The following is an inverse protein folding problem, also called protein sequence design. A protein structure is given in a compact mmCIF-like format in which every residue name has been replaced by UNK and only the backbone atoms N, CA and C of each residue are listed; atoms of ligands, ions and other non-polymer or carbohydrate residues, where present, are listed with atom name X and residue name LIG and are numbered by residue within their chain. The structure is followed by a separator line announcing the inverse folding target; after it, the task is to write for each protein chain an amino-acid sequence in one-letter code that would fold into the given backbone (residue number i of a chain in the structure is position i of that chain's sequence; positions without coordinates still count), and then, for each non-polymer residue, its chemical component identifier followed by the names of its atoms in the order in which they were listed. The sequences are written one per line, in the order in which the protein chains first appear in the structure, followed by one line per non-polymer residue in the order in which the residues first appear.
data_IF_061810100445
#
_entry.id   IF_061810100445
#
_cell.length_a   1.000
_cell.length_b   1.000
_cell.length_c   1.000
_cell.angle_alpha   90.00
_cell.angle_beta   90.00
_cell.angle_gamma   90.00
#
_symmetry.space_group_name_H-M   'P 1'
#
loop_
_entity.id
_entity.type
_entity.pdbx_description
1 polymer ?
#
# COMPACT_ATOMS: atom_id res chain seq x y z
N UNK A 1 54.30 1.16 15.63
CA UNK A 1 52.87 0.19 15.91
C UNK A 1 51.98 0.95 16.62
N UNK A 2 51.84 2.21 17.49
CA UNK A 2 50.53 2.42 18.24
C UNK A 2 50.16 3.63 17.70
N UNK A 3 50.72 4.41 16.89
CA UNK A 3 50.18 5.41 16.24
C UNK A 3 49.08 4.89 15.12
N UNK A 4 49.41 4.18 14.46
CA UNK A 4 48.33 4.10 13.41
C UNK A 4 47.18 3.76 14.28
N UNK A 5 47.11 2.90 15.39
CA UNK A 5 45.90 2.40 16.08
C UNK A 5 44.91 3.48 16.84
N UNK A 6 45.70 4.73 17.33
CA UNK A 6 45.29 5.44 17.56
C UNK A 6 44.57 5.92 16.78
N UNK A 7 45.39 6.36 15.89
CA UNK A 7 44.34 7.54 14.14
C UNK A 7 42.84 6.34 13.65
N UNK A 8 43.11 4.94 13.87
CA UNK A 8 42.25 4.32 13.50
C UNK A 8 41.13 4.56 14.18
N UNK A 9 41.06 4.34 15.47
CA UNK A 9 40.22 4.69 17.10
C UNK A 9 39.18 5.77 16.33
N UNK A 10 40.46 6.88 16.03
CA UNK A 10 39.57 8.27 15.84
C UNK A 10 38.91 8.51 14.75
N UNK A 11 39.28 7.46 13.41
CA UNK A 11 38.84 7.55 12.30
C UNK A 11 37.70 6.43 12.35
N UNK A 12 37.07 5.59 13.17
CA UNK A 12 35.87 4.86 13.90
C UNK A 12 34.75 5.65 14.72
N UNK A 13 35.66 6.50 15.31
CA UNK A 13 34.85 7.67 16.20
C UNK A 13 33.93 8.58 15.14
N UNK A 14 34.89 9.34 14.31
CA UNK A 14 34.37 10.35 13.18
C UNK A 14 33.44 10.05 12.21
N UNK A 15 33.59 8.32 12.35
CA UNK A 15 32.23 7.62 11.51
C UNK A 15 31.13 7.59 11.86
N UNK A 16 30.71 7.15 13.43
CA UNK A 16 29.44 7.33 13.88
C UNK A 16 28.37 8.34 13.54
N UNK A 17 28.39 9.27 13.27
CA UNK A 17 27.43 10.28 12.81
C UNK A 17 26.88 9.81 11.14
N UNK A 18 27.66 9.40 10.42
CA UNK A 18 27.24 9.23 8.86
C UNK A 18 27.11 7.49 9.35
N UNK A 19 27.12 6.87 10.46
CA UNK A 19 26.56 5.53 10.47
C UNK A 19 25.17 5.45 11.22
N UNK A 20 24.99 6.62 12.01
CA UNK A 20 23.86 7.19 12.76
C UNK A 20 22.93 6.88 11.57
N UNK A 21 23.10 8.19 10.98
CA UNK A 21 22.11 8.38 9.08
C UNK A 21 21.88 7.28 8.34
N UNK A 22 22.99 6.57 8.19
CA UNK A 22 22.60 5.32 7.10
C UNK A 22 21.73 4.57 8.22
N UNK A 23 21.92 3.98 9.52
CA UNK A 23 21.10 3.20 10.25
C UNK A 23 20.22 3.90 10.47
N UNK A 24 19.70 5.49 10.87
CA UNK A 24 18.75 5.53 11.41
C UNK A 24 17.45 5.88 10.45
N UNK A 25 17.65 5.44 9.43
CA UNK A 25 17.03 5.58 7.80
C UNK A 25 15.75 4.36 8.45
N UNK A 26 14.71 4.89 8.52
CA UNK A 26 13.32 4.23 8.64
C UNK A 26 12.75 4.50 7.46
N UNK A 27 12.19 3.42 6.50
CA UNK A 27 11.50 3.54 5.04
C UNK A 27 10.31 4.00 5.93
N UNK A 28 9.42 5.22 6.00
CA UNK A 28 8.61 5.56 6.33
C UNK A 28 7.71 5.35 4.93
N UNK A 29 6.88 4.22 4.88
CA UNK A 29 5.96 4.65 3.78
C UNK A 29 4.61 5.00 4.42
N UNK A 30 4.58 6.33 4.06
CA UNK A 30 3.16 7.09 4.60
C UNK A 30 2.56 6.85 3.21
N UNK A 31 1.18 6.27 3.31
CA UNK A 31 0.61 5.75 2.95
C UNK A 31 -0.87 6.86 2.55
N UNK A 32 -0.61 7.97 2.99
CA UNK A 32 -1.26 9.34 3.50
C UNK A 32 -2.14 9.07 4.07
N UNK A 33 -3.33 9.44 4.73
CA UNK A 33 -4.70 10.29 5.05
C UNK A 33 -4.92 11.31 6.34
N UNK A 34 -4.61 12.70 5.83
CA UNK A 34 -4.66 13.83 6.63
C UNK A 34 -5.98 14.40 6.33
N UNK A 35 -6.47 14.56 7.70
CA UNK A 35 -7.89 14.96 7.54
C UNK A 35 -8.31 15.79 8.59
N UNK A 36 -9.03 17.24 8.85
CA UNK A 36 -9.39 17.90 10.01
C UNK A 36 -10.60 18.41 9.70
N UNK A 37 -11.21 19.13 10.91
CA UNK A 37 -12.48 19.14 10.78
C UNK A 37 -13.48 18.06 10.87
N UNK A 38 -14.84 18.19 10.09
CA UNK A 38 -15.61 17.08 9.65
C UNK A 38 -15.17 16.45 8.60
N UNK A 39 -13.75 16.53 7.95
CA UNK A 39 -13.56 15.79 7.01
C UNK A 39 -13.82 14.11 6.95
N UNK A 40 -13.49 13.79 6.03
CA UNK A 40 -13.09 12.51 5.59
C UNK A 40 -11.95 12.36 4.80
N UNK A 41 -11.09 11.21 5.17
CA UNK A 41 -9.54 10.91 4.36
C UNK A 41 -9.90 9.68 4.41
N UNK A 42 -9.63 9.31 3.14
CA UNK A 42 -9.08 7.56 3.41
C UNK A 42 -7.97 7.23 2.32
N UNK A 43 -7.05 6.30 2.33
CA UNK A 43 -6.65 6.05 1.62
C UNK A 43 -6.44 4.12 0.93
N UNK A 44 -6.10 3.98 -0.07
CA UNK A 44 -6.09 2.78 -0.50
C UNK A 44 -4.16 2.05 -0.75
N UNK A 45 -4.29 1.23 -0.95
CA UNK A 45 -2.79 0.75 -0.71
C UNK A 45 -2.81 -0.32 -1.46
N UNK A 46 -2.09 -0.84 -1.93
CA UNK A 46 -2.17 -1.71 -2.78
C UNK A 46 -0.27 -2.78 -2.74
N UNK A 47 0.02 -2.69 -2.34
CA UNK A 47 2.03 -3.35 -2.31
C UNK A 47 2.17 -4.63 -3.02
N UNK A 48 0.96 -5.57 -4.07
CA UNK A 48 1.32 -6.85 -4.40
C UNK A 48 0.48 -6.79 -5.73
N UNK A 49 1.38 -7.40 -6.85
CA UNK A 49 1.07 -8.16 -8.00
C UNK A 49 1.98 -9.11 -8.70
N UNK A 50 1.37 -10.22 -8.36
CA UNK A 50 2.64 -11.14 -8.64
C UNK A 50 3.62 -11.10 -8.03
N UNK A 51 3.72 -11.65 -7.10
CA UNK A 51 4.73 -12.31 -6.44
C UNK A 51 5.46 -13.33 -6.50
N UNK A 52 6.50 -13.87 -7.27
CA UNK A 52 7.37 -14.92 -7.57
C UNK A 52 6.83 -15.84 -8.81
N UNK A 53 6.78 -15.65 -9.55
CA UNK A 53 6.47 -16.57 -10.38
C UNK A 53 4.72 -17.20 -11.08
N UNK A 54 3.48 -16.25 -10.66
CA UNK A 54 2.34 -16.53 -11.49
C UNK A 54 2.13 -16.91 -12.60
N UNK A 55 1.50 -18.00 -12.99
CA UNK A 55 1.32 -17.97 -14.58
C UNK A 55 -0.45 -17.80 -14.74
N UNK A 56 -1.02 -17.41 -13.86
CA UNK A 56 -2.45 -17.26 -14.10
C UNK A 56 -2.91 -15.85 -14.06
N UNK A 57 -4.33 -15.46 -13.75
CA UNK A 57 -4.31 -14.51 -13.13
C UNK A 57 -4.34 -13.57 -12.13
N UNK A 58 -3.62 -12.55 -11.88
CA UNK A 58 -3.63 -11.50 -10.79
C UNK A 58 -4.95 -10.96 -10.57
N UNK A 59 -5.83 -10.81 -10.26
CA UNK A 59 -6.42 -9.27 -9.99
C UNK A 59 -6.66 -8.66 -8.81
N UNK A 60 -6.38 -7.60 -8.39
CA UNK A 60 -5.90 -6.68 -7.14
C UNK A 60 -7.29 -5.83 -7.35
N UNK A 61 -8.33 -5.48 -6.27
CA UNK A 61 -9.17 -4.42 -6.35
C UNK A 61 -8.54 -3.36 -5.41
N UNK A 62 -8.74 -2.03 -5.72
CA UNK A 62 -8.90 -1.32 -4.62
C UNK A 62 -10.11 -0.35 -4.65
N UNK A 63 -10.77 -0.56 -2.84
CA UNK A 63 -11.68 0.08 -3.20
C UNK A 63 -12.08 1.47 -2.09
N UNK A 64 -12.12 2.52 -2.13
CA UNK A 64 -12.50 3.19 -0.72
C UNK A 64 -13.95 3.92 -1.10
N UNK A 65 -14.69 3.79 -0.23
CA UNK A 65 -15.99 5.21 -0.60
C UNK A 65 -16.51 5.66 1.25
N UNK A 66 -15.64 7.33 1.29
CA UNK A 66 -15.49 7.44 2.62
C UNK A 66 -16.41 9.04 2.22
N UNK A 67 -17.02 9.43 3.65
CA UNK A 67 -18.04 10.22 3.64
C UNK A 67 -19.64 9.88 3.34
N UNK A 68 -20.40 10.77 3.96
CA UNK A 68 -22.30 10.47 4.21
C UNK A 68 -22.26 10.10 2.87
N UNK A 69 -23.07 9.04 2.92
CA UNK A 69 -23.92 8.40 1.58
C UNK A 69 -23.01 8.16 0.62
N UNK A 70 -21.45 7.13 1.06
CA UNK A 70 -20.53 6.91 0.27
C UNK A 70 -20.82 5.30 0.09
N UNK A 71 -21.21 5.17 -1.45
CA UNK A 71 -21.13 3.76 -1.53
C UNK A 71 -19.86 2.87 -2.70
N UNK A 72 -19.68 2.00 -2.32
CA UNK A 72 -19.18 1.45 -3.26
C UNK A 72 -19.26 -0.09 -3.97
N UNK A 73 -19.21 -0.53 -5.02
CA UNK A 73 -19.67 -2.03 -6.03
C UNK A 73 -18.62 -2.37 -6.69
N UNK A 74 -17.63 -2.91 -6.43
CA UNK A 74 -16.98 -3.94 -7.07
C UNK A 74 -18.07 -4.97 -7.62
N UNK A 75 -17.31 -5.14 -8.93
CA UNK A 75 -17.92 -6.60 -9.44
C UNK A 75 -16.69 -7.34 -10.75
N UNK A 76 -15.85 -7.95 -10.22
CA UNK A 76 -14.99 -8.43 -10.69
C UNK A 76 -14.31 -10.09 -11.01
N UNK A 77 -14.55 -10.50 -12.34
CA UNK A 77 -14.60 -11.63 -13.38
C UNK A 77 -13.20 -12.32 -13.12
N UNK A 78 -12.49 -13.07 -13.29
CA UNK A 78 -11.35 -13.10 -13.53
C UNK A 78 -11.06 -14.79 -14.02
N UNK A 79 -10.78 -15.25 -15.31
CA UNK A 79 -10.89 -16.66 -16.17
C UNK A 79 -9.35 -16.84 -15.99
N UNK A 80 -8.65 -18.12 -15.84
CA UNK A 80 -7.32 -18.03 -15.98
C UNK A 80 -7.70 -19.82 -16.96
N UNK A 81 -7.09 -19.91 -18.10
CA UNK A 81 -6.97 -21.55 -18.33
C UNK A 81 -7.98 -21.90 -19.30
N UNK A 82 -9.11 -21.62 -19.61
CA UNK A 82 -10.11 -21.87 -20.51
C UNK A 82 -10.71 -21.21 -21.61
N UNK A 83 -11.19 -22.50 -22.73
CA UNK A 83 -11.14 -22.17 -23.97
C UNK A 83 -13.01 -21.86 -24.32
N UNK A 84 -13.69 -21.65 -23.44
CA UNK A 84 -14.33 -21.47 -23.01
C UNK A 84 -15.48 -20.86 -21.32
N UNK A 85 -15.59 -20.26 -20.99
CA UNK A 85 -16.07 -19.59 -20.26
C UNK A 85 -17.26 -18.85 -20.17
N UNK A 86 -18.28 -19.11 -20.18
CA UNK A 86 -18.82 -17.36 -20.45
C UNK A 86 -19.28 -17.12 -18.80
N UNK A 87 -18.82 -15.84 -18.40
CA UNK A 87 -19.09 -15.01 -17.19
C UNK A 87 -20.51 -14.16 -17.56
N UNK A 88 -21.25 -14.03 -16.67
CA UNK A 88 -22.27 -13.45 -16.15
C UNK A 88 -22.65 -12.66 -14.80
N UNK A 89 -22.88 -11.81 -15.05
CA UNK A 89 -22.39 -10.77 -13.51
C UNK A 89 -23.49 -9.94 -13.73
N UNK A 90 -24.23 -10.00 -12.42
CA UNK A 90 -25.50 -9.04 -12.43
C UNK A 90 -25.08 -8.16 -11.12
N UNK A 91 -25.73 -7.12 -11.14
CA UNK A 91 -25.37 -6.00 -10.48
C UNK A 91 -26.41 -5.74 -9.49
N UNK A 92 -26.49 -5.39 -8.43
CA UNK A 92 -27.94 -5.03 -8.18
C UNK A 92 -27.98 -3.82 -6.88
N UNK A 93 -28.23 -2.01 -7.42
CA UNK A 93 -27.93 -1.05 -6.68
C UNK A 93 -29.28 -0.65 -5.89
N UNK A 94 -28.78 -0.99 -4.35
CA UNK A 94 -29.64 -0.73 -3.78
C UNK A 94 -30.06 1.05 -2.87
N UNK A 95 -30.50 1.90 -3.31
CA UNK A 95 -30.96 3.09 -2.97
C UNK A 95 -31.67 3.41 -1.88
N UNK A 96 -31.48 3.82 -0.71
CA UNK A 96 -32.18 3.88 0.26
C UNK A 96 -32.55 5.53 0.52
N UNK A 97 -33.67 6.19 0.00
CA UNK A 97 -34.13 7.65 0.26
C UNK A 97 -34.56 7.46 1.58
N UNK A 98 -34.10 8.88 2.17
CA UNK A 98 -34.87 9.35 2.97
C UNK A 98 -36.47 9.40 3.45
N UNK A 99 -37.00 8.41 4.10
CA UNK A 99 -38.74 8.61 4.09
C UNK A 99 -38.85 9.88 5.00
N UNK A 100 -37.93 10.62 6.11
CA UNK A 100 -38.74 11.43 6.59
C UNK A 100 -37.36 12.68 7.19
#
# INVERSE_FOLDING_TARGET
MASIRTVRVLAAVAALPVAAVLFAGTAMADDGAFAGGDSNATVVSNSGGNSLGNTGNVTTTQQAATGTGASNQDNTASVAGSAFTAVHQDTVAVNFTRLW
#
